data_IF_210833815376
#
_entry.id   IF_210833815376
#
_cell.length_a   1.000
_cell.length_b   1.000
_cell.length_c   1.000
_cell.angle_alpha   90.00
_cell.angle_beta   90.00
_cell.angle_gamma   90.00
#
_symmetry.space_group_name_H-M   'P 1'
#
loop_
_entity.id
_entity.type
_entity.pdbx_description
1 polymer ?
#
# COMPACT_ATOMS: atom_id res chain seq x y z
N UNK A 1 -8.07 -50.99 8.25
CA UNK A 1 -6.70 -51.25 7.79
C UNK A 1 -6.61 -50.56 6.17
N UNK A 2 -5.47 -49.42 6.60
CA UNK A 2 -4.71 -49.01 5.50
C UNK A 2 -5.00 -47.98 4.33
N UNK A 3 -5.05 -46.55 4.86
CA UNK A 3 -4.63 -45.48 4.32
C UNK A 3 -3.69 -45.46 3.98
N UNK A 4 -3.90 -45.42 2.40
CA UNK A 4 -2.48 -44.70 1.55
C UNK A 4 -2.52 -43.40 1.50
N UNK A 5 -1.52 -42.47 2.56
CA UNK A 5 -1.15 -41.52 1.97
C UNK A 5 -0.43 -41.43 0.58
N UNK A 6 -0.65 -40.34 -0.33
CA UNK A 6 0.17 -39.97 -0.88
C UNK A 6 1.69 -39.26 -0.55
N UNK A 7 3.12 -40.05 -0.84
CA UNK A 7 4.22 -39.62 -0.50
C UNK A 7 4.53 -38.45 -1.31
N UNK A 8 5.16 -37.38 -0.88
CA UNK A 8 5.70 -36.63 -1.63
C UNK A 8 6.94 -37.04 -1.70
N UNK A 9 6.96 -37.65 -3.47
CA UNK A 9 8.56 -38.01 -3.82
C UNK A 9 9.76 -36.77 -3.77
N UNK A 10 10.65 -36.93 -3.32
CA UNK A 10 11.71 -35.91 -3.13
C UNK A 10 12.18 -35.66 -4.63
N UNK A 11 12.34 -34.95 -5.21
CA UNK A 11 11.86 -34.44 -7.00
C UNK A 11 13.59 -34.29 -7.06
N UNK A 12 14.48 -34.28 -6.05
CA UNK A 12 15.76 -33.46 -6.01
C UNK A 12 16.58 -35.12 -6.69
N UNK A 13 16.19 -36.11 -6.73
CA UNK A 13 17.28 -37.34 -7.20
C UNK A 13 16.74 -37.78 -8.82
N UNK A 14 15.80 -37.59 -9.48
CA UNK A 14 15.39 -37.35 -10.77
C UNK A 14 16.51 -36.75 -11.70
N UNK A 15 17.02 -37.97 -12.51
CA UNK A 15 18.13 -37.61 -13.67
C UNK A 15 17.27 -36.91 -14.61
N UNK A 16 17.21 -35.26 -14.31
CA UNK A 16 16.69 -34.91 -15.17
C UNK A 16 17.83 -34.77 -16.78
N UNK A 17 16.57 -35.09 -17.70
CA UNK A 17 16.32 -34.91 -18.93
C UNK A 17 17.02 -34.00 -19.45
N UNK A 18 18.19 -33.98 -20.42
CA UNK A 18 18.39 -32.53 -20.79
C UNK A 18 17.32 -31.96 -20.98
N UNK A 19 17.09 -30.35 -20.92
CA UNK A 19 16.47 -29.69 -21.65
C UNK A 19 15.94 -29.65 -23.58
N UNK A 20 15.05 -29.83 -24.14
CA UNK A 20 14.95 -30.23 -25.40
C UNK A 20 14.92 -28.94 -26.09
N UNK A 21 14.54 -28.80 -27.39
CA UNK A 21 14.33 -28.16 -28.46
C UNK A 21 12.85 -27.49 -27.76
N UNK A 22 12.17 -27.84 -27.91
CA UNK A 22 10.83 -27.68 -27.13
C UNK A 22 11.43 -26.39 -25.92
N UNK A 23 11.94 -27.04 -24.84
CA UNK A 23 12.11 -26.10 -23.74
C UNK A 23 13.20 -24.99 -23.86
N UNK A 24 14.09 -24.76 -24.87
CA UNK A 24 14.36 -23.95 -25.47
C UNK A 24 13.39 -22.80 -25.95
N UNK A 25 12.67 -23.54 -26.95
CA UNK A 25 11.68 -22.28 -27.48
C UNK A 25 10.82 -21.62 -26.33
N UNK A 26 10.15 -22.68 -24.96
CA UNK A 26 9.75 -21.96 -24.10
C UNK A 26 10.08 -20.98 -23.35
N UNK A 27 11.53 -21.21 -22.84
CA UNK A 27 12.69 -20.43 -21.96
C UNK A 27 13.35 -18.99 -23.05
N UNK A 28 12.72 -19.43 -24.59
CA UNK A 28 13.01 -18.22 -26.13
C UNK A 28 11.67 -17.19 -25.54
N UNK A 29 10.98 -18.03 -25.16
CA UNK A 29 9.69 -17.01 -25.12
C UNK A 29 9.63 -16.22 -23.83
N UNK A 30 10.20 -17.01 -22.36
CA UNK A 30 10.29 -16.68 -21.17
C UNK A 30 11.05 -15.26 -21.39
N UNK A 31 12.38 -15.40 -21.90
CA UNK A 31 13.04 -14.17 -22.82
C UNK A 31 11.94 -12.95 -23.04
N UNK A 32 11.09 -12.88 -23.63
CA UNK A 32 10.24 -11.52 -23.91
C UNK A 32 10.28 -10.88 -22.71
N UNK A 33 9.88 -11.67 -21.68
CA UNK A 33 9.44 -11.30 -20.24
C UNK A 33 10.43 -10.80 -19.52
N UNK A 34 11.85 -11.31 -19.98
CA UNK A 34 13.20 -10.59 -19.21
C UNK A 34 13.20 -9.06 -19.87
N UNK A 35 12.53 -8.21 -19.12
CA UNK A 35 12.84 -7.04 -18.73
C UNK A 35 14.17 -6.57 -18.22
N UNK A 36 15.14 -5.64 -18.87
CA UNK A 36 16.30 -5.65 -18.17
C UNK A 36 15.60 -4.86 -16.65
N UNK A 37 16.79 -5.77 -15.93
CA UNK A 37 16.38 -5.05 -14.75
C UNK A 37 16.86 -3.63 -14.08
N UNK A 38 18.05 -3.05 -14.83
CA UNK A 38 18.22 -1.60 -15.00
C UNK A 38 17.06 -0.57 -15.68
N UNK A 39 15.79 -1.05 -16.70
CA UNK A 39 14.79 -0.51 -16.94
C UNK A 39 14.11 -0.27 -15.77
N UNK A 40 13.63 -1.30 -14.72
CA UNK A 40 12.40 -1.53 -13.64
C UNK A 40 13.37 -0.51 -12.64
N UNK A 41 15.06 -0.74 -12.52
CA UNK A 41 15.59 0.17 -11.44
C UNK A 41 15.24 1.99 -11.64
N UNK A 42 15.44 2.15 -12.90
CA UNK A 42 15.27 3.38 -13.89
C UNK A 42 14.23 3.66 -13.16
N UNK A 43 12.86 3.11 -13.63
CA UNK A 43 11.50 3.82 -13.62
C UNK A 43 11.11 3.43 -11.66
N UNK A 44 11.49 2.75 -10.92
CA UNK A 44 11.33 2.45 -9.98
C UNK A 44 11.92 4.00 -8.79
N UNK A 45 13.40 4.79 -9.57
CA UNK A 45 14.36 5.61 -9.65
C UNK A 45 13.80 7.17 -9.54
N UNK A 46 13.01 6.72 -11.04
CA UNK A 46 12.56 8.06 -11.16
C UNK A 46 11.37 8.35 -12.11
N UNK A 47 10.88 7.46 -12.55
CA UNK A 47 9.23 7.44 -13.13
C UNK A 47 8.13 6.82 -12.28
N UNK A 48 8.78 6.65 -10.88
CA UNK A 48 7.52 6.04 -9.90
C UNK A 48 6.54 7.34 -9.81
N UNK A 49 5.13 6.95 -9.25
CA UNK A 49 4.29 7.56 -8.91
C UNK A 49 3.61 8.00 -7.59
N UNK A 50 3.40 8.62 -6.60
CA UNK A 50 2.84 8.56 -5.54
C UNK A 50 1.41 9.19 -5.29
N UNK A 51 0.43 8.78 -4.64
CA UNK A 51 -0.68 9.51 -4.57
C UNK A 51 -0.39 10.62 -3.04
N UNK A 52 -0.60 11.33 -3.75
CA UNK A 52 -0.75 12.81 -2.51
C UNK A 52 -1.84 13.43 -2.42
N UNK A 53 -1.85 14.13 -1.24
CA UNK A 53 -2.89 14.82 -0.69
C UNK A 53 -2.86 16.07 -2.06
N UNK A 54 -4.17 16.33 -2.30
CA UNK A 54 -4.35 17.47 -3.47
C UNK A 54 -4.98 18.50 -2.28
N UNK A 55 -4.43 19.43 -1.92
CA UNK A 55 -4.99 20.81 -1.51
C UNK A 55 -4.92 21.95 -2.52
N UNK A 56 -5.21 21.97 -3.50
CA UNK A 56 -5.04 22.88 -4.52
C UNK A 56 -6.06 23.81 -4.52
N UNK A 57 -7.56 23.23 -3.91
CA UNK A 57 -8.12 24.06 -3.47
C UNK A 57 -8.49 24.91 -2.29
N UNK A 58 -9.34 26.05 -2.51
CA UNK A 58 -9.60 27.43 -1.52
C UNK A 58 -10.17 26.63 -0.37
N UNK A 59 -9.68 26.55 0.86
CA UNK A 59 -9.81 25.86 1.91
C UNK A 59 -10.86 27.23 2.62
N UNK A 60 -11.94 26.79 2.85
CA UNK A 60 -12.67 27.91 3.98
C UNK A 60 -12.46 27.67 5.42
N UNK A 61 -11.92 28.16 6.39
CA UNK A 61 -11.78 27.72 7.61
C UNK A 61 -11.01 26.04 7.98
N UNK A 62 -10.18 25.82 6.90
CA UNK A 62 -9.73 24.38 7.11
C UNK A 62 -10.65 23.84 6.33
N UNK A 63 -11.54 23.74 5.70
CA UNK A 63 -12.34 22.68 5.19
C UNK A 63 -12.49 23.03 3.77
N UNK A 64 -12.87 22.40 3.10
CA UNK A 64 -13.22 22.37 2.00
C UNK A 64 -14.77 22.06 1.29
N UNK A 65 -15.06 22.17 0.36
CA UNK A 65 -16.34 22.54 -0.65
C UNK A 65 -17.55 21.02 -0.37
N UNK A 66 -16.60 20.35 -0.30
CA UNK A 66 -16.66 18.40 -0.28
C UNK A 66 -16.68 17.87 1.19
N UNK A 67 -16.27 18.56 2.54
CA UNK A 67 -16.02 18.21 3.67
C UNK A 67 -17.17 18.21 4.23
N UNK A 68 -18.66 17.97 3.79
CA UNK A 68 -19.41 18.86 4.36
C UNK A 68 -19.89 17.86 6.09
N UNK A 69 -19.58 16.65 6.00
CA UNK A 69 -18.91 15.99 7.38
C UNK A 69 -18.29 16.73 8.47
N UNK A 70 -17.23 17.36 7.97
CA UNK A 70 -16.65 18.21 8.86
C UNK A 70 -16.95 19.05 9.16
N UNK A 71 -17.19 20.14 8.04
CA UNK A 71 -18.51 21.59 8.15
C UNK A 71 -19.88 20.84 9.23
N UNK A 72 -20.40 19.83 9.35
CA UNK A 72 -21.38 19.61 10.04
C UNK A 72 -20.79 19.28 11.64
N UNK A 73 -19.70 18.60 11.62
CA UNK A 73 -18.84 18.87 12.99
C UNK A 73 -18.97 20.06 13.55
N UNK A 74 -18.21 20.47 12.73
CA UNK A 74 -17.54 22.37 13.28
C UNK A 74 -19.09 22.98 13.64
N UNK A 75 -19.86 22.64 12.54
CA UNK A 75 -21.48 23.76 13.04
C UNK A 75 -22.25 23.17 14.38
N UNK A 76 -22.09 21.64 14.53
CA UNK A 76 -22.77 21.07 16.11
C UNK A 76 -21.72 21.80 16.96
N UNK A 77 -20.45 21.27 16.90
CA UNK A 77 -19.18 21.77 17.89
C UNK A 77 -19.37 23.08 18.39
N UNK A 78 -19.81 23.97 17.19
CA UNK A 78 -20.47 25.48 17.91
C UNK A 78 -21.77 25.94 17.93
N UNK A 79 -22.64 25.19 18.37
CA UNK A 79 -23.50 25.32 18.34
C UNK A 79 -23.97 24.39 19.50
N UNK A 80 -22.89 24.02 19.98
CA UNK A 80 -23.00 23.03 21.71
C UNK A 80 -22.16 24.34 22.56
N UNK A 81 -21.49 24.92 22.17
CA UNK A 81 -20.36 25.97 23.05
C UNK A 81 -21.05 27.52 23.25
N UNK A 82 -22.49 27.18 23.05
CA UNK A 82 -23.72 28.24 23.07
C UNK A 82 -24.01 28.81 24.51
N UNK A 83 -23.56 27.85 25.42
CA UNK A 83 -23.80 27.84 27.06
C UNK A 83 -22.42 28.06 27.67
N UNK A 84 -22.30 29.19 28.22
CA UNK A 84 -20.84 29.55 29.46
C UNK A 84 -20.27 30.34 28.59
N UNK A 85 -20.32 31.82 28.97
CA UNK A 85 -19.34 32.88 29.15
C UNK A 85 -18.93 32.85 30.52
N UNK A 86 -18.13 32.79 30.90
CA UNK A 86 -16.50 33.55 30.63
C UNK A 86 -15.64 33.46 31.63
N UNK A 87 -14.06 33.12 31.24
CA UNK A 87 -13.16 33.90 32.17
C UNK A 87 -12.03 33.23 31.79
N UNK A 88 -10.90 33.66 31.08
CA UNK A 88 -9.59 33.99 31.00
C UNK A 88 -8.65 33.31 32.01
N UNK A 89 -7.72 32.19 31.47
CA UNK A 89 -6.64 32.20 31.70
C UNK A 89 -5.57 31.45 30.59
N UNK A 90 -4.77 32.44 30.09
CA UNK A 90 -3.62 31.76 29.35
C UNK A 90 -2.70 30.44 30.22
N UNK A 91 -2.68 29.61 29.47
CA UNK A 91 -1.96 28.20 29.67
C UNK A 91 -1.72 27.28 28.53
N UNK A 92 -0.43 27.80 28.45
CA UNK A 92 0.26 27.00 27.65
C UNK A 92 0.00 25.36 27.32
N UNK A 93 0.03 24.96 26.12
CA UNK A 93 0.26 24.00 25.36
C UNK A 93 1.34 22.69 26.09
N UNK A 94 1.01 22.08 26.88
CA UNK A 94 2.68 21.51 26.98
C UNK A 94 2.58 20.03 26.05
N UNK A 95 3.49 20.08 24.99
CA UNK A 95 3.70 18.92 24.37
C UNK A 95 4.50 19.16 23.33
N UNK A 96 5.14 20.02 23.07
CA UNK A 96 6.43 20.13 21.87
C UNK A 96 7.15 18.50 22.20
N UNK A 97 6.81 17.56 21.42
CA UNK A 97 7.04 16.59 21.60
C UNK A 97 8.61 16.76 20.59
N UNK A 98 9.27 17.48 21.18
CA UNK A 98 10.70 16.70 20.47
C UNK A 98 10.85 16.47 18.97
N UNK A 99 10.97 18.18 18.11
CA UNK A 99 11.45 17.79 17.03
C UNK A 99 12.59 17.03 16.68
N UNK A 100 13.10 16.28 16.05
CA UNK A 100 14.11 15.75 15.97
C UNK A 100 14.38 16.71 14.71
N UNK A 101 16.01 17.29 15.03
CA UNK A 101 16.22 18.30 13.84
C UNK A 101 17.22 17.52 12.90
N UNK A 102 16.44 17.06 11.53
CA UNK A 102 16.99 16.08 10.65
C UNK A 102 16.46 16.74 9.47
N UNK A 103 17.60 16.93 9.03
CA UNK A 103 17.55 16.69 7.13
C UNK A 103 15.97 16.85 6.63
N UNK A 104 15.20 18.18 6.41
CA UNK A 104 14.21 18.19 5.35
C UNK A 104 13.70 17.27 4.45
N UNK A 105 13.73 15.98 3.81
CA UNK A 105 13.74 15.66 2.37
C UNK A 105 13.06 16.92 1.80
N UNK A 106 13.52 17.44 0.82
CA UNK A 106 13.75 18.35 -0.14
C UNK A 106 12.30 17.84 -1.37
N UNK A 107 12.12 16.45 -1.36
CA UNK A 107 10.99 16.09 -1.78
C UNK A 107 9.38 15.95 -1.53
N UNK A 108 9.87 15.10 -0.03
CA UNK A 108 8.69 15.55 1.03
C UNK A 108 8.34 17.11 1.48
N UNK A 109 9.32 18.03 1.74
CA UNK A 109 9.01 19.80 1.94
C UNK A 109 7.69 20.27 0.98
N UNK A 110 8.15 19.70 -0.79
CA UNK A 110 7.19 20.12 -1.74
C UNK A 110 5.83 19.42 -1.51
N UNK A 111 5.48 17.95 -0.82
CA UNK A 111 4.22 17.61 -0.72
C UNK A 111 3.52 18.04 0.64
N UNK A 112 2.20 18.24 0.47
CA UNK A 112 1.49 18.54 1.81
C UNK A 112 0.94 17.48 2.91
N UNK A 113 0.95 17.62 4.06
CA UNK A 113 0.08 16.78 4.65
C UNK A 113 -0.93 16.44 4.63
N UNK A 114 -1.44 14.79 4.74
CA UNK A 114 -2.71 14.68 5.18
C UNK A 114 -3.33 15.03 6.18
N UNK A 115 -4.38 15.66 6.10
CA UNK A 115 -5.11 16.04 7.03
C UNK A 115 -5.60 15.14 8.37
N UNK A 116 -5.73 15.53 9.74
CA UNK A 116 -5.81 14.91 10.76
C UNK A 116 -7.18 15.19 11.39
N UNK A 117 -7.56 15.87 10.76
CA UNK A 117 -8.89 15.94 11.24
C UNK A 117 -9.95 16.25 10.71
N UNK A 118 -9.97 15.16 9.16
CA UNK A 118 -11.07 14.88 8.22
C UNK A 118 -10.89 13.93 7.53
N UNK A 119 -11.63 13.25 6.00
CA UNK A 119 -11.02 12.52 5.45
C UNK A 119 -10.55 12.86 4.25
N UNK A 120 -9.56 12.74 3.82
CA UNK A 120 -9.14 13.00 2.29
C UNK A 120 -9.74 12.22 1.04
N UNK A 121 -10.71 13.20 0.80
CA UNK A 121 -11.56 12.75 -0.64
C UNK A 121 -10.77 13.14 -1.86
N UNK A 122 -9.39 14.15 -1.94
CA UNK A 122 -8.78 14.82 -3.18
C UNK A 122 -7.55 14.40 -3.22
N UNK A 123 -6.82 13.89 -3.77
CA UNK A 123 -5.54 12.80 -3.94
C UNK A 123 -4.99 13.43 -5.35
N UNK A 124 -3.84 13.49 -5.43
CA UNK A 124 -3.49 13.83 -7.12
C UNK A 124 -1.83 13.03 -7.35
N UNK A 125 -1.69 12.59 -8.36
CA UNK A 125 -0.63 11.84 -8.62
C UNK A 125 0.80 12.74 -8.63
N UNK A 126 1.72 12.37 -7.93
CA UNK A 126 3.06 13.17 -7.70
C UNK A 126 3.98 12.03 -8.68
N UNK A 127 5.41 12.68 -9.56
CA UNK A 127 6.44 11.79 -9.97
C UNK A 127 7.47 13.36 -9.26
N UNK A 128 8.15 12.74 -8.43
CA UNK A 128 9.33 13.32 -7.23
C UNK A 128 10.33 14.07 -8.87
N UNK A 129 10.25 13.12 -10.32
CA UNK A 129 11.63 13.79 -10.75
C UNK A 129 10.55 15.41 -11.91
N UNK A 130 9.17 15.71 -11.64
CA UNK A 130 8.82 16.36 -12.04
C UNK A 130 9.03 17.60 -11.77
N UNK A 131 9.40 17.30 -10.30
CA UNK A 131 9.34 18.84 -9.61
C UNK A 131 11.12 19.14 -9.56
N UNK A 132 12.27 18.10 -8.87
CA UNK A 132 13.10 18.15 -8.77
C UNK A 132 13.66 18.32 -10.45
N UNK A 133 14.37 19.57 -10.66
CA UNK A 133 15.33 19.36 -11.90
C UNK A 133 16.31 18.35 -11.60
N UNK A 134 16.39 17.31 -11.73
CA UNK A 134 17.25 16.32 -12.02
C UNK A 134 18.69 16.33 -12.73
N UNK A 135 18.60 17.51 -13.58
CA UNK A 135 19.53 17.91 -14.77
C UNK A 135 20.69 18.51 -13.23
N UNK A 136 20.42 19.25 -12.10
CA UNK A 136 21.22 19.58 -11.11
C UNK A 136 21.93 18.41 -10.11
N UNK A 137 21.88 16.91 -10.06
CA UNK A 137 21.95 15.71 -9.19
C UNK A 137 21.57 14.70 -9.90
N UNK A 138 22.92 14.28 -10.35
CA UNK A 138 22.15 12.98 -10.93
C UNK A 138 22.42 11.50 -10.30
N UNK A 139 22.77 11.75 -8.78
CA UNK A 139 22.20 10.66 -8.13
C UNK A 139 21.28 10.74 -7.02
N UNK A 140 20.67 12.24 -7.49
CA UNK A 140 19.30 12.15 -6.79
C UNK A 140 18.37 10.91 -6.83
N UNK A 141 18.13 10.00 -5.98
CA UNK A 141 17.62 8.64 -5.83
C UNK A 141 16.35 9.58 -5.44
N UNK A 142 15.51 9.12 -5.81
CA UNK A 142 13.84 9.75 -5.46
C UNK A 142 13.53 9.19 -3.81
N UNK A 143 12.73 9.98 -3.71
CA UNK A 143 12.38 10.01 -2.02
C UNK A 143 11.57 8.46 -1.33
N UNK A 144 12.49 7.50 -0.47
CA UNK A 144 11.99 6.78 0.04
C UNK A 144 10.82 6.73 1.00
N UNK A 145 10.94 7.95 1.77
CA UNK A 145 9.58 8.95 3.00
C UNK A 145 8.11 8.34 2.20
N UNK A 146 7.80 7.30 1.68
CA UNK A 146 6.06 6.73 1.48
C UNK A 146 5.79 5.66 2.41
N UNK A 147 4.90 5.25 2.14
CA UNK A 147 4.18 3.86 2.30
C UNK A 147 3.91 3.37 0.87
N UNK A 148 4.06 2.03 1.23
CA UNK A 148 3.93 1.04 -0.08
C UNK A 148 2.89 0.03 0.40
N UNK A 149 1.44 0.14 -0.29
CA UNK A 149 0.34 -0.40 0.16
C UNK A 149 -0.20 -1.42 -0.62
N UNK A 150 -0.33 -2.94 -0.38
CA UNK A 150 -0.41 -3.74 -1.07
C UNK A 150 -2.11 -4.52 -0.33
N UNK A 151 -2.87 -4.37 -1.15
CA UNK A 151 -4.10 -5.22 -1.05
C UNK A 151 -4.32 -6.02 -2.07
N UNK A 152 -5.30 -6.93 -1.91
CA UNK A 152 -6.21 -8.07 -2.70
C UNK A 152 -7.31 -6.99 -3.67
N UNK A 153 -7.45 -7.30 -4.46
CA UNK A 153 -8.18 -5.57 -5.52
C UNK A 153 -9.47 -6.96 -5.42
N UNK A 154 -10.63 -6.18 -4.99
CA UNK A 154 -12.09 -6.88 -5.03
C UNK A 154 -12.34 -7.21 -6.86
N UNK A 155 -13.06 -8.66 -6.24
CA UNK A 155 -13.34 -9.56 -7.33
C UNK A 155 -14.31 -8.50 -8.23
N UNK A 156 -14.79 -7.98 -9.45
CA UNK A 156 -15.73 -8.04 -10.01
C UNK A 156 -16.89 -8.29 -9.38
N UNK A 157 -17.74 -7.44 -8.71
CA UNK A 157 -19.03 -8.30 -7.82
C UNK A 157 -20.19 -8.21 -9.29
N UNK A 158 -21.09 -9.02 -9.20
CA UNK A 158 -22.23 -9.01 -10.07
C UNK A 158 -23.39 -8.77 -8.80
N UNK A 159 -24.60 -7.76 -9.90
CA UNK A 159 -25.63 -8.06 -8.93
C UNK A 159 -26.21 -9.52 -9.84
N UNK A 160 -27.65 -9.88 -8.98
CA UNK A 160 -28.27 -10.76 -9.01
C UNK A 160 -28.80 -10.63 -10.43
N UNK A 161 -28.84 -9.48 -11.24
CA UNK A 161 -28.89 -9.40 -12.94
C UNK A 161 -27.80 -9.68 -14.02
N UNK A 162 -26.22 -10.12 -13.02
CA UNK A 162 -25.50 -10.28 -13.54
C UNK A 162 -24.45 -8.59 -14.09
N UNK A 163 -25.18 -7.57 -13.49
CA UNK A 163 -24.39 -6.89 -13.52
C UNK A 163 -23.31 -6.07 -12.77
N UNK A 164 -22.43 -5.74 -12.98
CA UNK A 164 -21.20 -5.13 -12.36
C UNK A 164 -21.82 -3.94 -10.94
N UNK A 165 -21.47 -4.71 -9.72
CA UNK A 165 -21.66 -3.80 -8.84
C UNK A 165 -20.20 -3.12 -8.43
N UNK A 166 -20.07 -1.98 -8.54
CA UNK A 166 -19.05 -1.06 -8.58
C UNK A 166 -19.14 -0.62 -7.56
N UNK A 167 -18.22 -1.10 -6.45
CA UNK A 167 -18.00 -0.40 -4.98
C UNK A 167 -18.25 0.92 -4.90
N UNK A 168 -18.01 1.78 -3.79
CA UNK A 168 -17.85 2.98 -3.91
C UNK A 168 -16.39 3.51 -4.31
N UNK A 169 -16.42 4.97 -4.74
CA UNK A 169 -15.18 5.67 -5.69
C UNK A 169 -15.83 6.88 -5.49
N UNK A 170 -15.84 7.78 -4.62
CA UNK A 170 -16.52 8.90 -4.37
C UNK A 170 -14.92 9.36 -4.41
N UNK A 171 -13.89 9.63 -4.09
CA UNK A 171 -12.65 10.55 -4.20
C UNK A 171 -12.55 10.79 -5.54
N UNK A 172 -11.42 11.61 -5.94
CA UNK A 172 -11.19 12.38 -6.91
C UNK A 172 -9.13 12.42 -6.67
N UNK A 173 -8.90 11.80 -8.02
CA UNK A 173 -7.34 11.79 -8.35
C UNK A 173 -6.76 12.76 -9.67
N UNK A 174 -6.52 13.46 -9.33
CA UNK A 174 -5.69 14.01 -10.40
C UNK A 174 -4.68 13.36 -10.45
N UNK A 175 -4.48 13.24 -12.32
CA UNK A 175 -3.11 12.33 -13.04
C UNK A 175 -2.38 13.14 -13.26
N UNK A 176 -0.68 13.27 -13.36
CA UNK A 176 -0.09 13.89 -14.25
C UNK A 176 -0.20 14.76 -15.19
N UNK A 177 -1.25 14.73 -16.13
CA UNK A 177 -1.45 15.04 -17.13
C UNK A 177 -2.58 16.32 -16.40
N UNK A 178 -2.87 16.39 -15.49
CA UNK A 178 -3.85 17.08 -14.88
C UNK A 178 -5.17 16.88 -14.74
N UNK A 179 -6.04 15.92 -15.20
CA UNK A 179 -6.97 14.84 -15.37
C UNK A 179 -7.30 14.80 -14.22
N UNK A 180 -8.98 15.16 -14.00
CA UNK A 180 -9.06 14.63 -13.13
C UNK A 180 -9.82 13.52 -12.95
N UNK A 181 -9.84 12.47 -12.07
CA UNK A 181 -10.84 10.93 -12.21
C UNK A 181 -11.21 10.22 -10.87
N UNK A 182 -12.24 9.59 -11.37
CA UNK A 182 -12.12 9.25 -9.81
C UNK A 182 -11.37 7.80 -9.32
N UNK A 183 -10.90 7.80 -8.03
CA UNK A 183 -10.51 6.57 -7.93
C UNK A 183 -10.68 5.34 -8.45
N UNK A 184 -9.86 4.43 -8.61
CA UNK A 184 -9.37 3.18 -9.03
C UNK A 184 -9.89 2.39 -7.53
N UNK A 185 -8.82 2.29 -6.95
CA UNK A 185 -8.89 1.81 -5.71
C UNK A 185 -10.07 2.19 -4.49
N UNK A 186 -10.71 1.10 -3.78
CA UNK A 186 -12.09 1.57 -2.80
C UNK A 186 -11.84 2.70 -2.15
N UNK A 187 -12.56 3.46 -1.56
CA UNK A 187 -12.77 4.63 -0.83
C UNK A 187 -11.92 3.60 0.70
N UNK A 188 -12.21 2.70 1.06
CA UNK A 188 -11.89 2.59 2.16
C UNK A 188 -10.53 2.44 2.24
N UNK A 189 -9.75 1.37 0.81
CA UNK A 189 -8.44 1.42 1.23
C UNK A 189 -7.86 2.61 1.08
N UNK A 190 -8.47 3.64 0.43
CA UNK A 190 -7.94 5.08 0.47
C UNK A 190 -7.98 5.88 2.08
N UNK A 191 -9.12 5.17 2.32
CA UNK A 191 -8.77 5.79 3.95
C UNK A 191 -8.22 4.94 5.16
N UNK A 192 -8.17 3.65 5.09
CA UNK A 192 -6.51 3.24 5.43
C UNK A 192 -5.30 3.67 5.37
N UNK A 193 -5.35 3.77 4.16
CA UNK A 193 -3.97 4.09 4.09
C UNK A 193 -3.63 5.03 3.96
N UNK A 194 -4.41 6.23 4.38
CA UNK A 194 -4.15 7.38 4.69
C UNK A 194 -4.11 8.07 6.08
N UNK A 195 -4.41 6.97 6.81
CA UNK A 195 -4.38 6.82 8.35
C UNK A 195 -3.35 6.18 9.00
N UNK A 196 -3.13 5.07 7.97
CA UNK A 196 -1.62 4.29 8.18
C UNK A 196 -0.47 5.18 7.86
N UNK A 197 -0.64 6.18 6.57
CA UNK A 197 0.36 6.97 6.42
C UNK A 197 0.58 8.07 7.19
N UNK A 198 -0.53 8.85 8.09
CA UNK A 198 -0.30 9.48 8.81
C UNK A 198 0.47 9.15 10.27
N UNK A 199 0.02 8.15 10.66
CA UNK A 199 0.32 7.31 11.65
C UNK A 199 2.44 6.80 11.41
N UNK A 200 2.53 6.66 10.96
CA UNK A 200 3.80 6.52 9.90
C UNK A 200 4.03 8.04 9.83
N UNK A 201 4.04 9.10 9.82
CA UNK A 201 4.50 10.02 9.59
C UNK A 201 4.96 10.50 8.15
N UNK A 202 4.35 9.56 6.98
CA UNK A 202 4.82 9.76 5.44
C UNK A 202 3.76 10.57 4.74
N UNK A 203 3.89 11.33 3.88
CA UNK A 203 3.01 12.32 2.91
C UNK A 203 2.19 11.39 1.42
N UNK A 204 3.53 10.39 1.49
CA UNK A 204 3.47 9.87 0.10
C UNK A 204 3.06 8.41 -0.01
N UNK A 205 1.73 7.85 -0.78
CA UNK A 205 1.26 6.64 -0.33
C UNK A 205 1.59 6.38 -1.87
N UNK A 206 1.96 4.58 -2.38
CA UNK A 206 2.07 3.82 -3.23
C UNK A 206 0.87 2.93 -3.02
N UNK A 207 -0.15 3.11 -4.36
CA UNK A 207 -0.59 1.70 -4.62
C UNK A 207 -0.55 1.36 -5.85
N UNK A 208 -0.25 0.11 -6.21
CA UNK A 208 -0.34 -0.34 -7.69
C UNK A 208 -1.56 -0.07 -8.34
N UNK A 209 -2.67 0.08 -7.85
CA UNK A 209 -3.80 0.33 -9.01
C UNK A 209 -4.03 1.96 -8.96
N UNK A 210 -3.13 2.71 -8.28
CA UNK A 210 -3.59 4.38 -8.19
C UNK A 210 -2.17 4.41 -9.12
N UNK A 211 -0.96 3.95 -8.45
CA UNK A 211 0.16 4.65 -9.29
C UNK A 211 0.82 4.08 -10.47
N UNK A 212 0.22 2.77 -10.70
CA UNK A 212 0.33 2.13 -12.01
C UNK A 212 -0.68 2.78 -13.15
N UNK A 213 -0.55 3.26 -14.24
CA UNK A 213 -1.38 2.70 -15.37
C UNK A 213 -2.32 1.41 -15.27
N UNK A 214 -3.66 1.54 -15.53
CA UNK A 214 -4.49 0.69 -15.52
C UNK A 214 -5.27 0.61 -17.00
N UNK A 215 -4.26 0.21 -17.93
CA UNK A 215 -4.50 0.20 -19.58
C UNK A 215 -5.64 -0.97 -19.60
N UNK A 216 -6.33 -0.52 -20.73
CA UNK A 216 -6.83 -1.37 -21.44
C UNK A 216 -6.56 -2.20 -22.44
N UNK A 217 -7.76 -2.56 -23.58
CA UNK A 217 -7.41 -2.85 -25.04
C UNK A 217 -6.50 -1.84 -26.29
N UNK A 218 -7.61 -0.71 -25.51
CA UNK A 218 -7.39 0.45 -26.60
C UNK A 218 -6.60 1.69 -25.69
N UNK A 219 -5.98 1.40 -24.66
CA UNK A 219 -4.55 1.82 -24.31
C UNK A 219 -3.62 2.32 -25.13
N UNK A 220 -2.48 3.19 -25.15
CA UNK A 220 -1.71 3.50 -26.07
C UNK A 220 -0.34 2.40 -25.27
N UNK A 221 0.35 1.92 -26.40
CA UNK A 221 1.44 0.73 -26.18
C UNK A 221 2.49 1.44 -25.01
N UNK A 222 2.85 2.94 -25.24
CA UNK A 222 3.32 3.70 -23.65
C UNK A 222 2.82 2.97 -22.48
N UNK A 223 1.57 3.05 -22.16
CA UNK A 223 0.89 3.03 -20.56
C UNK A 223 0.95 1.52 -20.41
N UNK A 224 0.94 0.72 -21.40
CA UNK A 224 0.82 -0.96 -21.40
C UNK A 224 2.14 -1.25 -20.72
N UNK A 225 3.73 -0.32 -21.41
CA UNK A 225 5.22 -0.58 -20.86
C UNK A 225 5.17 0.42 -20.20
N UNK A 226 4.81 1.13 -19.24
CA UNK A 226 4.98 2.21 -17.96
C UNK A 226 4.48 0.80 -17.08
N UNK A 227 3.13 -0.10 -17.10
CA UNK A 227 2.38 -0.33 -16.31
C UNK A 227 3.54 -1.85 -16.17
N UNK A 228 3.98 -2.66 -17.08
CA UNK A 228 4.60 -3.53 -17.03
C UNK A 228 6.21 -3.42 -16.26
N UNK A 229 6.57 -2.20 -16.93
CA UNK A 229 7.69 -1.86 -15.63
C UNK A 229 7.31 -1.41 -14.58
N UNK A 230 6.69 -1.33 -14.27
CA UNK A 230 6.36 -0.88 -12.72
C UNK A 230 6.02 -1.98 -12.19
N UNK A 231 5.14 -3.62 -12.73
CA UNK A 231 4.95 -4.45 -11.82
C UNK A 231 6.11 -5.04 -11.66
N UNK A 232 7.22 -5.17 -12.70
CA UNK A 232 8.50 -5.92 -12.57
C UNK A 232 9.45 -5.54 -11.66
N UNK A 233 8.80 -3.81 -11.25
CA UNK A 233 10.39 -3.22 -10.21
C UNK A 233 9.21 -3.06 -8.50
N UNK A 234 8.12 -3.94 -8.82
CA UNK A 234 7.62 -3.77 -7.15
C UNK A 234 8.55 -4.09 -6.48
N UNK A 235 9.07 -5.29 -6.46
CA UNK A 235 9.99 -5.40 -5.53
C UNK A 235 11.16 -4.57 -5.30
N UNK A 236 11.38 -3.82 -6.09
CA UNK A 236 12.13 -2.49 -5.64
C UNK A 236 11.12 -1.48 -5.08
N UNK A 237 10.08 -1.26 -4.92
CA UNK A 237 9.30 -0.34 -4.81
C UNK A 237 9.14 -0.38 -3.46
N UNK A 238 8.36 -1.73 -3.39
CA UNK A 238 8.70 -2.36 -1.14
C UNK A 238 9.57 -2.59 -0.70
N UNK A 239 10.59 -2.85 -1.00
CA UNK A 239 12.14 -2.81 -0.40
C UNK A 239 12.37 -1.28 -0.27
N UNK A 240 12.00 0.20 -0.75
CA UNK A 240 12.60 1.16 -0.93
C UNK A 240 11.85 1.50 -0.17
N UNK A 241 10.56 1.56 0.33
CA UNK A 241 9.34 2.08 0.92
C UNK A 241 10.12 2.08 2.37
N UNK A 242 9.44 3.21 3.00
CA UNK A 242 10.12 3.45 4.93
C UNK A 242 9.30 2.49 5.42
N UNK A 243 7.97 2.54 4.81
CA UNK A 243 6.77 1.72 5.30
C UNK A 243 6.55 0.72 4.51
N UNK A 244 6.27 -0.52 4.99
CA UNK A 244 5.11 -1.45 3.76
C UNK A 244 4.19 -2.02 4.75
N UNK A 245 2.73 -1.68 4.16
CA UNK A 245 1.53 -2.38 4.60
C UNK A 245 0.51 -3.17 3.86
N UNK A 246 0.09 -4.29 4.36
CA UNK A 246 -0.82 -5.11 3.71
C UNK A 246 -2.26 -4.84 4.43
N UNK A 247 -3.23 -4.36 3.48
CA UNK A 247 -4.32 -4.55 3.94
C UNK A 247 -5.44 -5.55 3.68
N UNK A 248 -5.81 -6.32 4.88
CA UNK A 248 -6.67 -7.35 4.85
C UNK A 248 -7.91 -7.05 4.50
N UNK A 249 -8.77 -7.55 3.85
CA UNK A 249 -10.40 -7.53 3.81
C UNK A 249 -10.85 -8.16 5.00
N UNK A 250 -10.56 -8.87 5.71
CA UNK A 250 -11.23 -9.30 6.99
C UNK A 250 -10.74 -8.71 8.06
N UNK A 251 -12.19 -8.66 9.32
CA UNK A 251 -12.04 -7.86 10.21
C UNK A 251 -11.29 -8.95 11.15
N UNK A 252 -10.10 -8.55 12.12
CA UNK A 252 -10.27 -8.75 13.20
C UNK A 252 -10.82 -8.63 14.39
N UNK A 253 -11.12 -9.53 15.07
CA UNK A 253 -12.38 -9.09 15.90
C UNK A 253 -11.77 -10.14 17.41
N UNK A 254 -11.06 -10.99 17.25
CA UNK A 254 -10.47 -11.85 18.00
C UNK A 254 -8.95 -11.35 18.08
N UNK A 255 -8.50 -10.88 19.97
CA UNK A 255 -7.05 -10.97 20.27
C UNK A 255 -5.77 -12.08 19.79
N UNK A 256 -6.43 -13.17 19.68
CA UNK A 256 -6.11 -14.80 19.32
C UNK A 256 -5.89 -15.00 17.75
N UNK A 257 -6.73 -13.94 16.81
CA UNK A 257 -6.22 -13.61 15.41
C UNK A 257 -5.23 -13.31 15.38
N UNK A 258 -4.79 -11.57 16.19
CA UNK A 258 -3.57 -11.01 16.09
C UNK A 258 -2.47 -11.68 16.38
N UNK A 259 -2.73 -12.77 17.66
CA UNK A 259 -1.87 -13.30 18.01
C UNK A 259 -0.90 -14.33 16.67
N UNK A 260 -1.77 -15.33 16.34
CA UNK A 260 -2.07 -15.76 15.29
C UNK A 260 -1.10 -15.44 13.98
N UNK A 261 -1.19 -13.82 13.47
CA UNK A 261 -0.50 -13.02 12.48
C UNK A 261 0.82 -12.82 13.13
N UNK A 262 0.99 -12.54 14.53
CA UNK A 262 2.40 -11.90 15.47
C UNK A 262 3.08 -13.10 15.05
N UNK A 263 2.36 -14.66 15.36
CA UNK A 263 3.17 -15.54 14.82
C UNK A 263 3.62 -15.55 13.42
N UNK A 264 3.09 -15.78 12.56
CA UNK A 264 3.27 -16.60 11.34
C UNK A 264 4.26 -15.21 11.01
N UNK A 265 4.23 -14.00 11.35
CA UNK A 265 5.47 -12.58 11.18
C UNK A 265 6.90 -13.13 11.89
N UNK A 266 6.83 -13.56 12.91
CA UNK A 266 7.83 -14.06 13.79
C UNK A 266 8.66 -15.20 13.80
N UNK A 267 7.69 -16.32 12.89
CA UNK A 267 8.46 -17.35 12.83
C UNK A 267 8.96 -17.54 11.38
N UNK A 268 10.39 -17.70 11.20
CA UNK A 268 10.97 -18.34 10.41
C UNK A 268 11.03 -19.93 10.16
N UNK A 269 11.05 -20.62 8.73
CA UNK A 269 11.54 -21.78 8.71
C UNK A 269 13.12 -21.87 8.80
N UNK A 270 13.70 -22.76 10.05
CA UNK A 270 15.03 -23.18 10.45
C UNK A 270 15.74 -24.19 8.88
N UNK A 271 16.45 -23.10 7.67
CA UNK A 271 16.81 -24.62 7.29
C UNK A 271 17.52 -25.54 7.27
N UNK A 272 18.32 -25.83 8.35
CA UNK A 272 19.29 -26.80 9.07
C UNK A 272 18.38 -27.79 9.79
N UNK A 273 17.30 -27.62 9.89
CA UNK A 273 16.85 -28.61 11.07
C UNK A 273 15.13 -28.87 10.90
N UNK A 274 14.41 -27.97 9.68
CA UNK A 274 12.95 -28.62 9.08
C UNK A 274 12.38 -27.80 10.21
N UNK A 275 12.70 -27.22 11.55
CA UNK A 275 11.82 -26.44 12.24
C UNK A 275 11.42 -24.94 12.59
N UNK A 276 10.64 -24.36 12.99
CA UNK A 276 10.52 -22.93 12.78
C UNK A 276 11.25 -22.14 13.44
N UNK A 277 11.70 -21.53 14.12
CA UNK A 277 12.94 -20.35 14.57
C UNK A 277 11.80 -18.94 15.01
N UNK A 278 11.55 -19.08 16.35
CA UNK A 278 10.89 -17.72 16.74
C UNK A 278 12.47 -16.45 16.29
N UNK A 279 11.94 -15.10 15.88
CA UNK A 279 12.72 -14.38 15.48
C UNK A 279 11.95 -13.42 16.58
N UNK A 280 10.89 -13.01 17.42
CA UNK A 280 10.76 -11.91 17.43
C UNK A 280 11.52 -11.53 18.51
N UNK A 281 11.33 -10.14 19.12
CA UNK A 281 11.88 -9.36 19.97
C UNK A 281 11.38 -10.12 21.62
N UNK A 282 10.17 -10.52 21.32
CA UNK A 282 9.94 -10.72 22.80
C UNK A 282 9.34 -12.03 22.76
N UNK A 283 9.48 -13.17 23.91
CA UNK A 283 9.15 -14.20 24.51
C UNK A 283 7.94 -14.90 23.54
N UNK A 284 7.86 -15.73 22.80
CA UNK A 284 7.03 -16.43 21.63
C UNK A 284 5.85 -17.02 22.59
N UNK A 285 4.36 -16.13 21.99
CA UNK A 285 3.12 -16.51 22.64
C UNK A 285 2.99 -17.58 23.16
N UNK A 286 2.06 -18.74 23.90
CA UNK A 286 1.55 -19.16 24.24
C UNK A 286 0.49 -19.94 23.53
N UNK A 287 1.52 -20.97 22.55
CA UNK A 287 0.42 -20.97 21.53
C UNK A 287 -0.99 -21.93 22.27
N UNK A 288 -1.97 -22.01 21.94
CA UNK A 288 -3.10 -22.44 22.16
C UNK A 288 -3.37 -23.15 21.32
N UNK A 289 -4.61 -23.87 20.74
CA UNK A 289 -5.22 -24.72 20.21
C UNK A 289 -6.02 -23.43 18.89
N UNK A 290 -6.82 -22.56 19.83
CA UNK A 290 -7.81 -21.41 19.25
C UNK A 290 -6.55 -20.86 18.06
N UNK A 291 -5.45 -20.03 18.28
CA UNK A 291 -4.32 -19.56 17.89
C UNK A 291 -3.87 -20.73 16.74
N UNK A 292 -3.38 -21.84 17.00
CA UNK A 292 -3.06 -22.50 15.94
C UNK A 292 -3.94 -22.64 14.67
N UNK A 293 -5.42 -23.04 15.64
CA UNK A 293 -6.65 -22.80 14.24
C UNK A 293 -6.61 -21.72 13.35
N UNK A 294 -6.53 -20.43 14.00
CA UNK A 294 -6.33 -19.37 13.28
C UNK A 294 -5.01 -19.25 12.31
N UNK A 295 -3.97 -19.90 12.53
CA UNK A 295 -2.87 -19.99 11.64
C UNK A 295 -3.41 -20.54 10.74
N UNK A 296 -3.50 -21.70 11.20
CA UNK A 296 -3.84 -22.94 9.42
C UNK A 296 -4.76 -22.11 8.79
N UNK A 297 -6.11 -21.33 9.43
CA UNK A 297 -7.27 -21.08 8.42
C UNK A 297 -6.52 -19.62 8.03
N UNK A 298 -5.73 -18.82 8.00
CA UNK A 298 -4.27 -17.81 7.64
C UNK A 298 -3.66 -18.47 6.25
N UNK A 299 -3.50 -19.58 6.57
CA UNK A 299 -2.44 -20.11 5.38
C UNK A 299 -3.40 -21.06 4.41
N UNK A 300 -4.55 -21.53 4.85
CA UNK A 300 -5.72 -22.17 4.14
C UNK A 300 -6.23 -21.13 3.01
N UNK A 301 -6.24 -19.84 3.58
CA UNK A 301 -6.51 -18.55 2.65
C UNK A 301 -5.51 -18.21 1.87
N UNK A 302 -4.36 -18.40 2.25
CA UNK A 302 -3.83 -17.94 1.32
C UNK A 302 -3.37 -19.35 0.36
N UNK A 303 -3.45 -20.36 0.28
CA UNK A 303 -3.36 -21.38 -0.70
C UNK A 303 -4.77 -20.98 -1.49
N UNK A 304 -5.95 -20.65 -0.99
CA UNK A 304 -6.98 -20.68 -2.22
C UNK A 304 -6.99 -19.88 -3.40
N UNK A 305 -6.13 -19.25 -3.58
CA UNK A 305 -5.45 -18.23 -4.72
C UNK A 305 -4.37 -18.57 -5.41
#
# INVERSE_FOLDING_TARGET
>A
MDNLKPIMENDMNAQSTPPGPDDFKELAGLSKYSINRHKARIWAHKDIKFLTYDDTDLKLQGYDSDDSEGMLEFATNMSNQGLIHESTSTAEAPGEGSRPGKHACDVCSMVSEFPRNRKTRKFRLHRPADVVSLKSFPDITVCSHYAAISYCWPEPQQDEQGNPVMGERTYQVRDIDGKIRRNRALDDVLDRAVDFAISCGVRMIWIDQECLPQPNEKSLQEQKEDQQLGIQAMDIVYNRASVTGGLISTQVTEQAQLDAVYMLTNFRADDMRGGMRWVGDTPPPIINQQILNHVLDFLEMGRSY
#
